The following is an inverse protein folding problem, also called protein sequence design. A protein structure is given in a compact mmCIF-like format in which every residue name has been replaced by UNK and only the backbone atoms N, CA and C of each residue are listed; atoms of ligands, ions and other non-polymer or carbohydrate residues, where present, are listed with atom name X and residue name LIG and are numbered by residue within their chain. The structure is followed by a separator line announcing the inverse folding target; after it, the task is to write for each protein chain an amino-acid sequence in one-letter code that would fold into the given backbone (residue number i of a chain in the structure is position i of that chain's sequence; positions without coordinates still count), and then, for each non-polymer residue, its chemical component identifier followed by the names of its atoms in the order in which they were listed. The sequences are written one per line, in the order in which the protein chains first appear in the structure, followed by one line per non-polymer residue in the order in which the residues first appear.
data_IF_191226701274
#
_entry.id   IF_191226701274
#
_cell.length_a   1.000
_cell.length_b   1.000
_cell.length_c   1.000
_cell.angle_alpha   90.00
_cell.angle_beta   90.00
_cell.angle_gamma   90.00
#
_symmetry.space_group_name_H-M   'P 1'
#
loop_
_entity.id
_entity.type
_entity.pdbx_description
1 polymer ?
#
# COMPACT_ATOMS: atom_id res chain seq x y z
N UNK A 1 10.98 2.28 -15.98
CA UNK A 1 10.87 3.25 -14.53
C UNK A 1 9.56 2.53 -14.14
N UNK A 2 10.24 2.38 -12.64
CA UNK A 2 9.04 1.71 -11.52
C UNK A 2 8.58 3.05 -10.92
N UNK A 3 7.13 3.11 -10.73
CA UNK A 3 6.65 4.10 -10.65
C UNK A 3 6.71 4.56 -8.52
N UNK A 4 6.52 3.03 -7.92
CA UNK A 4 6.59 3.02 -7.01
C UNK A 4 7.41 3.48 -5.83
N UNK A 5 8.49 3.55 -6.56
CA UNK A 5 10.08 3.54 -6.41
C UNK A 5 10.31 4.96 -5.72
N UNK A 6 9.45 6.02 -6.41
CA UNK A 6 9.85 7.31 -6.62
C UNK A 6 8.85 7.78 -5.06
N UNK A 7 7.88 6.96 -5.21
CA UNK A 7 6.84 7.39 -3.31
C UNK A 7 7.67 6.85 -2.72
N UNK A 8 8.65 6.01 -2.52
CA UNK A 8 9.07 5.37 -1.04
C UNK A 8 9.48 6.57 -0.32
N UNK A 9 8.46 6.66 0.99
CA UNK A 9 9.31 7.65 1.49
C UNK A 9 10.91 7.33 2.44
N UNK A 10 11.59 7.84 2.22
CA UNK A 10 13.33 8.07 2.99
C UNK A 10 12.79 7.92 4.53
N UNK A 11 12.25 7.45 4.97
CA UNK A 11 12.41 7.21 6.20
C UNK A 11 12.61 6.48 7.63
N UNK A 12 13.29 7.07 8.50
CA UNK A 12 14.06 6.18 9.44
C UNK A 12 13.19 5.60 10.36
N UNK A 13 11.79 5.36 10.37
CA UNK A 13 10.61 4.26 11.19
C UNK A 13 10.99 3.14 10.62
N UNK A 14 11.09 2.20 11.29
CA UNK A 14 11.88 0.50 11.25
C UNK A 14 10.46 0.41 9.93
N UNK A 15 9.37 0.00 10.47
CA UNK A 15 8.48 -0.17 9.14
C UNK A 15 8.01 -0.05 8.05
N UNK A 16 8.39 1.89 8.11
CA UNK A 16 8.06 2.11 6.81
C UNK A 16 9.38 1.89 5.90
N UNK A 17 10.39 1.71 6.45
CA UNK A 17 11.93 1.11 5.77
C UNK A 17 11.83 0.17 5.29
N UNK A 18 10.76 -0.92 5.81
CA UNK A 18 10.52 -2.48 5.79
C UNK A 18 9.54 -2.74 4.82
N UNK A 19 8.48 -1.94 4.37
CA UNK A 19 7.26 -2.03 4.41
C UNK A 19 6.80 -1.36 3.13
N UNK A 20 7.12 -0.53 2.85
CA UNK A 20 7.31 0.91 1.59
C UNK A 20 8.05 0.04 0.36
N UNK A 21 9.35 -0.17 0.66
CA UNK A 21 9.63 -1.19 -0.28
C UNK A 21 9.34 -2.54 -0.90
N UNK A 22 8.86 -3.24 0.06
CA UNK A 22 7.63 -4.49 -0.28
C UNK A 22 6.12 -4.17 -1.12
N UNK A 23 5.79 -3.27 -0.50
CA UNK A 23 4.32 -2.76 -1.02
C UNK A 23 4.61 -2.15 -2.55
N UNK A 24 5.54 -1.18 -2.65
CA UNK A 24 5.71 -0.72 -3.73
C UNK A 24 6.02 -1.54 -4.86
N UNK A 25 6.74 -2.87 -4.53
CA UNK A 25 7.27 -3.50 -5.46
C UNK A 25 6.09 -4.57 -5.91
N UNK A 26 5.23 -4.95 -5.41
CA UNK A 26 3.82 -5.74 -5.45
C UNK A 26 2.87 -4.39 -6.34
N UNK A 27 3.00 -3.24 -5.86
CA UNK A 27 2.19 -2.42 -6.71
C UNK A 27 2.37 -2.36 -8.15
N UNK A 28 3.95 -2.38 -8.27
CA UNK A 28 4.42 -2.21 -9.34
C UNK A 28 4.16 -3.26 -10.53
N UNK A 29 4.72 -4.56 -9.65
CA UNK A 29 4.55 -5.93 -10.54
C UNK A 29 2.65 -6.16 -10.79
N UNK A 30 1.66 -5.84 -10.38
CA UNK A 30 0.15 -5.30 -10.22
C UNK A 30 0.12 -4.97 -11.51
N UNK A 31 0.37 -3.72 -11.57
CA UNK A 31 0.37 -3.02 -12.75
C UNK A 31 0.94 -3.38 -13.88
N UNK A 32 2.13 -3.69 -14.02
CA UNK A 32 2.72 -4.47 -15.01
C UNK A 32 1.82 -5.72 -15.67
N UNK A 33 1.40 -6.53 -14.81
CA UNK A 33 0.69 -7.29 -15.19
C UNK A 33 -0.95 -6.89 -15.58
N UNK A 34 -1.49 -6.26 -14.83
CA UNK A 34 -2.46 -5.22 -15.86
C UNK A 34 -2.08 -4.74 -17.20
N UNK A 35 -1.17 -4.11 -17.17
CA UNK A 35 -0.75 -3.05 -18.49
C UNK A 35 -0.69 -4.26 -19.70
N UNK A 36 0.05 -5.75 -18.87
CA UNK A 36 0.52 -6.67 -20.19
C UNK A 36 -0.67 -7.68 -20.39
N UNK A 37 -2.16 -7.19 -19.66
CA UNK A 37 -3.24 -8.21 -19.51
C UNK A 37 -2.81 -9.78 -19.30
N UNK A 38 -2.52 -9.45 -18.32
CA UNK A 38 -2.55 -11.11 -17.80
C UNK A 38 -3.70 -11.89 -17.11
N UNK A 39 -3.73 -13.15 -17.33
CA UNK A 39 -5.43 -13.06 -16.60
C UNK A 39 -5.83 -12.79 -15.31
N UNK A 40 -6.96 -12.25 -15.26
CA UNK A 40 -7.13 -11.55 -14.13
C UNK A 40 -7.37 -11.79 -12.67
N UNK A 41 -7.49 -13.46 -12.75
CA UNK A 41 -7.21 -14.53 -11.38
C UNK A 41 -5.55 -14.70 -10.93
N UNK A 42 -4.66 -14.35 -11.67
CA UNK A 42 -3.36 -14.00 -11.41
C UNK A 42 -3.18 -12.86 -10.90
N UNK A 43 -3.72 -11.87 -11.03
CA UNK A 43 -3.31 -10.62 -10.56
C UNK A 43 -4.16 -10.16 -9.03
N UNK A 44 -5.60 -11.14 -9.20
CA UNK A 44 -6.42 -10.63 -7.89
C UNK A 44 -5.51 -11.75 -6.81
N UNK A 45 -4.93 -12.59 -7.10
CA UNK A 45 -4.22 -13.75 -6.25
C UNK A 45 -2.81 -12.76 -5.78
N UNK A 46 -2.19 -12.09 -6.47
CA UNK A 46 -1.17 -11.07 -5.97
C UNK A 46 -1.96 -10.03 -5.27
N UNK A 47 -2.60 -9.54 -5.57
CA UNK A 47 -3.88 -9.13 -4.19
C UNK A 47 -3.41 -9.51 -3.30
N UNK A 48 -4.40 -10.69 -3.31
CA UNK A 48 -4.87 -11.68 -2.19
C UNK A 48 -3.18 -11.65 -1.12
N UNK A 49 -2.14 -12.01 -1.97
CA UNK A 49 -0.82 -12.07 -1.11
C UNK A 49 -0.07 -10.65 -0.92
N UNK A 50 -0.65 -9.62 -1.60
CA UNK A 50 -0.33 -8.76 -1.28
C UNK A 50 -1.22 -8.31 0.28
N UNK A 51 -2.08 -8.47 0.52
CA UNK A 51 -3.15 -8.35 1.72
C UNK A 51 -2.12 -9.31 2.96
N UNK A 52 -1.96 -10.18 3.03
CA UNK A 52 -0.68 -11.09 3.43
C UNK A 52 -0.09 -10.60 4.08
N UNK A 53 0.78 -10.37 3.42
CA UNK A 53 2.24 -9.78 3.20
C UNK A 53 2.87 -8.41 3.86
N UNK A 54 1.38 -7.46 3.76
CA UNK A 54 1.48 -6.13 4.32
C UNK A 54 0.79 -6.21 6.46
N UNK A 55 0.16 -7.26 6.36
CA UNK A 55 -0.01 -7.65 8.06
C UNK A 55 1.03 -6.92 8.70
N UNK A 56 2.32 -7.19 9.19
CA UNK A 56 3.33 -6.75 9.70
C UNK A 56 3.33 -5.57 9.87
N UNK A 57 3.61 -4.91 8.68
CA UNK A 57 3.62 -3.45 8.50
C UNK A 57 2.40 -2.68 9.27
N UNK A 58 1.14 -3.18 9.43
CA UNK A 58 -0.12 -2.73 9.53
C UNK A 58 -0.32 -2.89 10.64
N UNK A 59 0.61 -3.76 11.61
CA UNK A 59 0.65 -4.10 13.02
C UNK A 59 1.23 -2.96 13.38
N UNK A 60 2.50 -2.68 13.23
CA UNK A 60 3.87 -1.64 13.17
C UNK A 60 3.16 -0.64 13.37
N UNK A 61 2.52 -0.12 12.48
CA UNK A 61 2.02 1.30 11.95
C UNK A 61 1.14 1.27 13.17
N UNK A 62 0.08 0.54 13.67
CA UNK A 62 -0.66 0.59 14.78
C UNK A 62 -0.62 0.84 15.97
N UNK A 63 1.18 -0.38 16.31
CA UNK A 63 1.55 -0.17 17.89
C UNK A 63 2.40 1.24 17.81
N UNK A 64 2.61 2.44 16.47
CA UNK A 64 3.32 3.10 16.45
C UNK A 64 2.58 4.38 16.54
N UNK A 65 1.30 4.41 16.27
CA UNK A 65 -0.24 5.22 16.62
C UNK A 65 -0.07 5.37 18.20
N UNK A 66 -0.42 4.25 18.29
CA UNK A 66 -0.60 3.68 20.10
C UNK A 66 0.16 4.35 20.57
N UNK A 67 1.65 4.07 20.43
CA UNK A 67 2.64 4.40 21.52
C UNK A 67 3.19 6.21 21.51
N UNK A 68 2.55 6.78 20.42
CA UNK A 68 3.20 7.79 20.51
C UNK A 68 1.75 8.85 20.39
N UNK A 69 0.39 8.62 20.92
CA UNK A 69 -0.52 8.87 20.80
C UNK A 69 -1.21 10.18 19.52
N UNK A 70 -0.45 9.04 18.20
CA UNK A 70 -0.70 10.06 17.25
C UNK A 70 -2.22 9.63 16.46
N UNK A 71 -2.72 10.66 16.67
CA UNK A 71 -4.33 10.55 16.11
C UNK A 71 -3.80 9.96 14.58
N UNK A 72 -4.27 8.19 13.97
CA UNK A 72 -4.01 7.80 12.71
C UNK A 72 -5.05 8.89 11.59
N UNK A 73 -4.18 9.49 10.65
CA UNK A 73 -5.37 9.97 9.23
C UNK A 73 -5.81 8.99 8.67
N UNK A 74 -5.39 7.58 8.75
CA UNK A 74 -5.87 6.66 8.10
C UNK A 74 -5.78 5.64 8.98
N UNK A 75 -6.90 4.79 9.47
CA UNK A 75 -6.77 3.47 10.15
C UNK A 75 -5.95 2.32 9.64
N UNK A 76 -5.36 1.49 10.19
CA UNK A 76 -4.72 0.25 9.54
C UNK A 76 -5.83 -1.08 8.91
N UNK A 77 -7.38 -0.77 9.32
CA UNK A 77 -7.80 -1.56 9.32
C UNK A 77 -8.86 -0.79 7.63
N UNK A 78 -8.86 0.67 7.70
CA UNK A 78 -8.75 0.79 5.94
C UNK A 78 -8.40 0.80 4.77
N UNK A 79 -7.07 0.61 5.41
CA UNK A 79 -6.07 0.36 4.34
C UNK A 79 -6.78 -0.78 3.77
N UNK A 80 -6.68 -2.05 4.89
CA UNK A 80 -7.02 -2.89 3.95
C UNK A 80 -8.26 -2.96 3.82
N UNK A 81 -9.26 -2.93 4.06
CA UNK A 81 -10.31 -2.35 3.79
C UNK A 81 -10.47 -1.77 1.84
N UNK A 82 -9.91 -0.57 2.15
CA UNK A 82 -9.41 -0.35 0.40
C UNK A 82 -8.76 -0.95 -0.37
N UNK A 83 -8.24 -1.78 0.17
CA UNK A 83 -7.39 -2.62 -0.97
C UNK A 83 -8.37 -3.97 -1.11
N UNK A 84 -9.27 -4.45 -0.43
CA UNK A 84 -10.55 -5.46 -0.61
C UNK A 84 -11.32 -4.78 -1.63
N UNK A 85 -11.40 -3.41 -1.73
CA UNK A 85 -12.79 -2.48 -2.22
C UNK A 85 -11.33 -2.66 -3.78
N UNK A 86 -10.42 -2.11 -3.84
CA UNK A 86 -10.22 -2.43 -5.55
C UNK A 86 -9.76 -4.07 -5.69
N UNK A 87 -9.69 -5.06 -5.06
CA UNK A 87 -9.91 -6.28 -5.83
C UNK A 87 -11.06 -6.47 -5.79
N UNK A 88 -12.10 -6.24 -5.35
CA UNK A 88 -13.77 -6.87 -5.90
C UNK A 88 -14.01 -5.86 -7.22
N UNK A 89 -13.80 -4.75 -7.05
CA UNK A 89 -13.73 -3.23 -8.34
C UNK A 89 -12.75 -4.56 -9.31
N UNK A 90 -11.87 -4.58 -9.50
CA UNK A 90 -11.26 -5.13 -10.81
C UNK A 90 -12.01 -6.76 -11.16
N UNK A 91 -12.19 -7.05 -10.17
CA UNK A 91 -12.86 -8.48 -10.20
C UNK A 91 -14.46 -8.29 -10.89
N UNK A 92 -15.15 -7.05 -10.44
CA UNK A 92 -16.14 -7.17 -10.78
C UNK A 92 -16.45 -6.31 -12.47
N UNK A 93 -15.51 -6.07 -12.94
CA UNK A 93 -15.39 -5.31 -14.15
C UNK A 93 -15.07 -6.35 -15.26
N UNK A 94 -14.18 -7.44 -14.51
CA UNK A 94 -13.60 -8.60 -15.38
C UNK A 94 -12.66 -8.13 -16.67
N UNK A 95 -12.65 -8.68 -17.64
CA UNK A 95 -12.00 -7.73 -18.98
C UNK A 95 -12.72 -6.56 -19.59
N UNK A 96 -13.15 -6.11 -18.89
CA UNK A 96 -14.30 -4.83 -19.55
C UNK A 96 -13.95 -3.57 -18.98
N UNK A 97 -12.82 -3.44 -17.69
CA UNK A 97 -11.99 -2.20 -17.33
C UNK A 97 -10.90 -2.01 -18.60
N UNK A 98 -10.65 -0.83 -18.86
CA UNK A 98 -9.62 -0.34 -19.59
C UNK A 98 -8.08 -0.55 -18.41
N UNK A 99 -6.78 -1.40 -18.62
CA UNK A 99 -5.72 -1.10 -18.02
C UNK A 99 -5.36 -0.10 -17.65
N UNK A 100 -5.19 0.68 -18.34
CA UNK A 100 -4.94 2.30 -17.69
C UNK A 100 -6.04 2.71 -16.56
N UNK A 101 -7.07 2.52 -16.64
CA UNK A 101 -7.54 2.70 -15.40
C UNK A 101 -6.96 1.63 -13.82
N UNK A 102 -7.37 0.30 -14.37
CA UNK A 102 -6.77 -0.78 -13.29
C UNK A 102 -5.49 -0.38 -12.71
N UNK A 103 -4.51 0.23 -13.76
CA UNK A 103 -3.19 0.74 -13.50
C UNK A 103 -3.41 1.62 -12.87
N UNK A 104 -4.46 2.90 -12.30
CA UNK A 104 -4.35 4.07 -12.26
C UNK A 104 -4.73 3.83 -10.62
N UNK A 105 -6.00 3.33 -10.57
CA UNK A 105 -6.57 2.78 -9.62
C UNK A 105 -5.79 1.75 -8.25
N UNK A 106 -5.11 0.76 -8.94
CA UNK A 106 -4.06 0.55 -7.91
C UNK A 106 -2.48 1.40 -7.58
N UNK A 107 -2.60 2.23 -8.25
CA UNK A 107 -1.45 3.53 -8.13
C UNK A 107 -2.11 4.16 -6.70
N UNK A 108 -3.12 4.82 -7.00
CA UNK A 108 -3.71 5.22 -6.34
C UNK A 108 -3.91 5.00 -4.79
N UNK A 109 -4.11 3.68 -4.91
CA UNK A 109 -4.60 2.84 -3.95
C UNK A 109 -3.47 3.46 -2.73
N UNK A 110 -2.18 2.55 -3.32
CA UNK A 110 -1.01 2.73 -2.47
C UNK A 110 -0.43 4.32 -2.74
N UNK A 111 -0.68 5.19 -3.56
CA UNK A 111 -0.23 6.73 -2.76
C UNK A 111 -0.85 7.35 -1.53
N UNK A 112 -2.27 7.31 -1.37
CA UNK A 112 -2.87 7.64 -1.01
C UNK A 112 -3.35 6.94 0.34
N UNK A 113 -3.49 5.79 0.23
CA UNK A 113 -3.40 4.87 1.73
C UNK A 113 -2.38 4.22 2.27
N UNK A 114 -1.38 4.46 1.59
CA UNK A 114 -0.03 4.11 2.42
C UNK A 114 0.82 5.15 2.24
N UNK A 115 1.48 6.01 1.24
CA UNK A 115 2.69 6.68 0.56
C UNK A 115 2.40 8.00 1.40
N UNK A 116 1.34 8.36 1.03
CA UNK A 116 1.28 10.18 1.33
C UNK A 116 0.61 10.11 3.25
N UNK A 117 0.24 9.07 3.23
CA UNK A 117 -0.40 8.69 4.83
C UNK A 117 0.67 8.69 6.05
N UNK A 118 1.84 7.52 5.38
CA UNK A 118 3.41 7.26 6.25
C UNK A 118 3.93 8.90 6.52
N UNK A 119 3.94 9.61 5.71
CA UNK A 119 4.46 11.17 6.20
C UNK A 119 4.39 11.57 7.32
N UNK A 120 2.64 11.08 7.67
CA UNK A 120 2.47 11.40 9.19
C UNK A 120 3.43 10.86 10.19
N UNK A 121 3.50 9.50 9.98
CA UNK A 121 4.02 8.60 10.30
C UNK A 121 6.15 9.16 11.04
N UNK A 122 6.36 9.85 9.93
CA UNK A 122 7.60 10.07 9.42
C UNK A 122 7.85 10.99 10.65
N UNK A 123 6.70 11.67 11.16
CA UNK A 123 7.29 13.14 11.71
C UNK A 123 6.90 12.33 12.74
N UNK A 124 6.21 11.58 13.68
CA UNK A 124 6.19 11.06 14.69
C UNK A 124 7.66 10.35 15.26
N UNK A 125 8.17 9.85 14.31
CA UNK A 125 9.69 9.80 14.69
C UNK A 125 10.71 10.78 15.21
N UNK A 126 10.65 11.99 15.14
CA UNK A 126 11.07 13.37 15.78
C UNK A 126 10.48 13.41 17.34
N UNK A 127 9.98 12.57 17.26
CA UNK A 127 9.45 13.03 18.50
C UNK A 127 9.42 11.51 19.52
N UNK A 128 10.43 10.82 19.04
CA UNK A 128 11.09 9.69 19.74
C UNK A 128 12.22 10.35 20.79
N UNK A 129 11.63 10.48 22.28
CA UNK A 129 12.97 11.02 22.90
C UNK A 129 14.17 9.84 22.65
N UNK A 130 15.10 10.44 22.27
CA UNK A 130 16.72 9.60 22.52
C UNK A 130 16.14 8.68 23.49
N UNK A 131 16.72 7.07 23.06
CA UNK A 131 16.84 6.44 24.02
C UNK A 131 18.21 6.67 24.75
#
# INVERSE_FOLDING_TARGET
MTFAADLILSSNVPFIKQGHPLIAKYVDEICEELACRKPLNEILAKIDQLMEDIEPYLLCKSECQAKHNCEPHIYPHDILQRLIDLRNTLSSFGDSMPPSVAVLETRQWAQLHIFSDDIHCQHCAKVLPKQ
#
